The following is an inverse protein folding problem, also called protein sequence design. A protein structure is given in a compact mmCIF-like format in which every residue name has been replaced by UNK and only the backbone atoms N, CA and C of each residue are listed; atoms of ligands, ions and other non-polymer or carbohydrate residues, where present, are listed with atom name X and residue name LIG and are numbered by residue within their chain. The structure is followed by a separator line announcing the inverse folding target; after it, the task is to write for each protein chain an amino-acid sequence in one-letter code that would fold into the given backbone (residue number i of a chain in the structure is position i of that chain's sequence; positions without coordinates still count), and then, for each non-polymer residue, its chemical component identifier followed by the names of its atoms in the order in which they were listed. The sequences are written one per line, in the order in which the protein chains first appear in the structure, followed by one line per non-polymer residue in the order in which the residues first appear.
data_IF_171560964385
#
_entry.id   IF_171560964385
#
_cell.length_a   1.000
_cell.length_b   1.000
_cell.length_c   1.000
_cell.angle_alpha   90.00
_cell.angle_beta   90.00
_cell.angle_gamma   90.00
#
_symmetry.space_group_name_H-M   'P 1'
#
loop_
_entity.id
_entity.type
_entity.pdbx_description
1 polymer ?
#
# COMPACT_ATOMS: atom_id res chain seq x y z
N UNK A 1 -19.82 4.31 3.86
CA UNK A 1 -20.19 5.66 3.68
C UNK A 1 -20.89 6.52 4.80
N UNK A 2 -20.47 6.34 5.86
CA UNK A 2 -20.58 7.38 7.10
C UNK A 2 -19.60 8.48 7.05
N UNK A 3 -18.66 8.54 6.99
CA UNK A 3 -17.41 9.52 6.94
C UNK A 3 -17.87 10.73 5.78
N UNK A 4 -18.34 10.02 4.85
CA UNK A 4 -18.48 10.68 3.49
C UNK A 4 -19.66 11.83 3.69
N UNK A 5 -20.47 11.53 4.30
CA UNK A 5 -21.78 12.43 4.68
C UNK A 5 -21.28 13.11 5.81
N UNK A 6 -20.32 12.96 6.56
CA UNK A 6 -19.89 14.01 7.64
C UNK A 6 -19.06 15.12 7.69
N UNK A 7 -17.75 14.76 6.25
CA UNK A 7 -16.85 15.44 5.88
C UNK A 7 -16.78 15.84 3.92
N UNK A 8 -16.70 16.92 3.90
CA UNK A 8 -16.61 17.28 2.76
C UNK A 8 -15.64 17.08 2.41
N UNK A 9 -14.69 17.29 2.32
CA UNK A 9 -13.32 16.98 1.78
C UNK A 9 -13.86 15.31 1.73
N UNK A 10 -13.90 14.61 2.36
CA UNK A 10 -13.82 13.06 2.00
C UNK A 10 -14.85 12.64 0.77
N UNK A 11 -16.08 12.95 0.78
CA UNK A 11 -16.93 13.75 0.10
C UNK A 11 -16.42 13.69 -1.93
N UNK A 12 -16.15 14.48 -1.80
CA UNK A 12 -15.20 15.44 -2.94
C UNK A 12 -14.30 14.37 -3.50
N UNK A 13 -13.25 14.12 -2.53
CA UNK A 13 -12.79 13.02 -3.00
C UNK A 13 -12.94 11.64 -3.82
N UNK A 14 -14.17 11.14 -2.39
CA UNK A 14 -14.46 9.69 -3.12
C UNK A 14 -15.37 10.04 -4.83
N UNK A 15 -16.24 11.16 -4.96
CA UNK A 15 -16.88 11.17 -5.76
C UNK A 15 -15.66 11.79 -7.57
N UNK A 16 -14.54 12.12 -7.45
CA UNK A 16 -13.52 12.12 -8.47
C UNK A 16 -12.90 10.65 -8.22
N UNK A 17 -12.86 9.57 -7.20
CA UNK A 17 -12.09 8.76 -7.67
C UNK A 17 -12.97 7.75 -8.27
N UNK A 18 -14.45 7.99 -7.56
CA UNK A 18 -15.71 7.21 -8.89
C UNK A 18 -15.80 7.41 -10.12
N UNK A 19 -15.55 8.69 -10.66
CA UNK A 19 -15.86 9.38 -11.95
C UNK A 19 -14.29 8.83 -12.76
N UNK A 20 -13.24 9.03 -12.26
CA UNK A 20 -11.98 8.50 -12.64
C UNK A 20 -11.85 7.04 -12.91
N UNK A 21 -12.57 6.30 -11.79
CA UNK A 21 -12.63 5.08 -12.07
C UNK A 21 -13.52 4.33 -13.44
N UNK A 22 -14.70 5.15 -12.99
CA UNK A 22 -15.51 4.90 -14.30
C UNK A 22 -15.37 4.88 -15.81
N UNK A 23 -14.32 6.03 -15.77
CA UNK A 23 -13.46 6.43 -17.11
C UNK A 23 -12.27 5.78 -17.37
N UNK A 24 -11.97 4.77 -16.27
CA UNK A 24 -11.22 3.95 -16.68
C UNK A 24 -11.55 2.72 -17.01
N UNK A 25 -12.77 2.14 -16.66
CA UNK A 25 -12.91 0.65 -17.07
C UNK A 25 -13.71 1.21 -18.49
N UNK A 26 -13.54 2.00 -19.26
CA UNK A 26 -14.69 2.10 -20.45
C UNK A 26 -16.05 2.19 -20.47
N UNK A 27 -16.39 2.59 -19.16
CA UNK A 27 -18.12 2.71 -18.82
C UNK A 27 -18.56 3.97 -19.02
N UNK A 28 -17.02 4.99 -19.73
CA UNK A 28 -17.86 6.55 -19.77
C UNK A 28 -16.70 6.85 -20.47
N UNK A 29 -16.54 6.96 -21.49
CA UNK A 29 -15.73 7.83 -22.64
C UNK A 29 -16.36 9.30 -22.25
N UNK A 30 -16.77 10.66 -21.74
CA UNK A 30 -17.44 11.58 -21.86
C UNK A 30 -16.44 12.37 -21.21
N UNK A 31 -16.04 13.52 -22.19
CA UNK A 31 -14.78 14.56 -21.59
C UNK A 31 -15.27 15.14 -20.49
N UNK A 32 -16.55 14.88 -19.95
CA UNK A 32 -17.06 15.92 -19.06
C UNK A 32 -16.58 14.90 -17.53
N UNK A 33 -16.71 13.75 -17.89
CA UNK A 33 -16.30 12.78 -16.57
C UNK A 33 -14.96 13.43 -16.03
N UNK A 34 -14.02 13.33 -16.76
CA UNK A 34 -12.78 13.89 -16.53
C UNK A 34 -12.63 15.58 -15.80
N UNK A 35 -13.57 15.95 -16.23
CA UNK A 35 -13.47 17.08 -15.84
C UNK A 35 -14.31 17.68 -14.45
N UNK A 36 -14.91 16.58 -14.27
CA UNK A 36 -16.59 16.56 -13.06
C UNK A 36 -15.11 15.96 -11.87
N UNK A 37 -14.29 14.94 -12.38
CA UNK A 37 -13.23 14.60 -11.51
C UNK A 37 -12.48 15.79 -11.09
N UNK A 38 -11.70 16.32 -11.92
CA UNK A 38 -10.56 17.37 -11.81
C UNK A 38 -11.37 18.26 -10.61
N UNK A 39 -12.35 18.60 -10.64
CA UNK A 39 -13.29 19.57 -10.42
C UNK A 39 -13.49 19.21 -8.77
N UNK A 40 -13.88 18.08 -8.66
CA UNK A 40 -14.27 17.58 -7.14
C UNK A 40 -12.72 17.21 -6.41
N UNK A 41 -11.41 17.02 -7.44
CA UNK A 41 -10.42 16.33 -6.56
C UNK A 41 -9.92 17.95 -5.90
N UNK A 42 -10.24 19.37 -7.03
CA UNK A 42 -9.53 20.54 -6.40
C UNK A 42 -10.35 21.17 -5.35
N UNK A 43 -11.79 21.09 -5.41
CA UNK A 43 -12.10 21.10 -4.07
C UNK A 43 -12.61 20.68 -2.52
N UNK A 44 -11.41 18.93 -2.94
CA UNK A 44 -10.91 18.54 -1.81
C UNK A 44 -9.84 19.34 -1.57
N UNK A 45 -8.81 19.46 -2.60
CA UNK A 45 -7.14 20.06 -1.78
C UNK A 45 -8.01 21.13 -1.17
N UNK A 46 -8.63 21.97 -1.96
CA UNK A 46 -8.74 23.33 -1.13
C UNK A 46 -9.82 23.24 0.46
N UNK A 47 -10.48 22.24 0.90
CA UNK A 47 -11.28 21.64 2.16
C UNK A 47 -10.08 21.20 2.99
N UNK A 48 -9.27 20.55 2.09
CA UNK A 48 -7.78 19.67 3.45
C UNK A 48 -7.44 21.22 3.92
N UNK A 49 -7.25 21.98 3.72
CA UNK A 49 -6.44 23.37 4.19
C UNK A 49 -6.88 23.12 5.77
N UNK A 50 -8.46 23.13 6.01
CA UNK A 50 -9.67 23.57 7.00
C UNK A 50 -9.45 22.96 7.80
N UNK A 51 -8.85 20.98 7.73
CA UNK A 51 -8.97 20.01 8.65
C UNK A 51 -7.89 20.15 9.28
N UNK A 52 -8.00 20.00 10.85
CA UNK A 52 -6.65 20.30 12.11
C UNK A 52 -6.96 18.59 12.54
N UNK A 53 -7.66 17.57 12.42
CA UNK A 53 -7.75 16.19 12.80
C UNK A 53 -6.65 15.24 11.90
N UNK A 54 -5.41 15.35 12.54
CA UNK A 54 -4.19 13.96 12.01
C UNK A 54 -5.13 13.10 11.24
N UNK A 55 -5.81 12.26 11.91
CA UNK A 55 -6.34 11.21 11.46
C UNK A 55 -7.09 11.33 9.73
N UNK A 56 -7.95 12.02 9.90
CA UNK A 56 -8.70 12.85 9.07
C UNK A 56 -8.01 13.22 7.68
N UNK A 57 -6.88 13.78 8.01
CA UNK A 57 -5.91 14.43 7.26
C UNK A 57 -5.45 12.78 6.12
N UNK A 58 -4.53 11.81 7.41
CA UNK A 58 -3.99 10.74 7.05
C UNK A 58 -5.07 9.66 5.73
N UNK A 59 -6.31 9.97 6.31
CA UNK A 59 -7.03 9.14 5.73
C UNK A 59 -7.44 10.23 4.27
N UNK A 60 -7.74 11.16 4.34
CA UNK A 60 -7.51 12.02 2.83
C UNK A 60 -6.34 12.04 1.85
N UNK A 61 -5.51 11.86 2.94
CA UNK A 61 -3.86 11.82 1.96
C UNK A 61 -4.17 10.50 1.56
N UNK A 62 -4.56 9.39 2.10
CA UNK A 62 -4.80 7.85 0.95
C UNK A 62 -5.75 7.80 0.14
N UNK A 63 -6.91 9.04 0.30
CA UNK A 63 -7.78 9.03 -1.36
C UNK A 63 -6.95 9.79 -2.39
N UNK A 64 -6.38 10.78 -1.96
CA UNK A 64 -5.47 11.68 -2.91
C UNK A 64 -4.50 10.56 -3.57
N UNK A 65 -3.71 9.71 -2.86
CA UNK A 65 -2.97 8.80 -3.51
C UNK A 65 -3.96 8.07 -4.59
N UNK A 66 -4.91 7.83 -4.36
CA UNK A 66 -5.66 6.55 -5.02
C UNK A 66 -6.07 7.54 -6.50
N UNK A 67 -6.88 9.01 -6.28
CA UNK A 67 -6.92 9.76 -7.21
C UNK A 67 -5.17 9.93 -8.28
N UNK A 68 -4.63 9.85 -7.72
CA UNK A 68 -3.13 10.44 -8.41
C UNK A 68 -2.46 9.28 -9.32
N UNK A 69 -2.88 8.27 -8.41
CA UNK A 69 -2.63 6.79 -9.64
C UNK A 69 -4.05 6.41 -10.39
N UNK A 70 -5.28 7.00 -10.37
CA UNK A 70 -5.83 6.70 -11.25
C UNK A 70 -5.71 7.77 -12.34
N UNK A 71 -5.18 8.96 -12.06
CA UNK A 71 -4.43 10.27 -12.72
C UNK A 71 -3.11 9.31 -13.57
N UNK A 72 -2.67 8.07 -13.09
CA UNK A 72 -1.42 7.49 -14.08
C UNK A 72 0.17 9.08 -13.66
N UNK A 73 0.12 9.33 -12.09
CA UNK A 73 0.41 10.53 -12.11
C UNK A 73 1.54 9.87 -10.73
N UNK A 74 1.84 9.27 -10.78
CA UNK A 74 3.07 8.60 -10.12
C UNK A 74 3.78 8.80 -9.55
N UNK A 75 4.54 9.93 -9.45
CA UNK A 75 5.20 10.59 -8.82
C UNK A 75 4.41 11.59 -7.82
N UNK A 76 3.03 12.46 -8.19
CA UNK A 76 2.38 12.89 -6.98
C UNK A 76 2.24 12.07 -5.76
N UNK A 77 1.67 10.94 -6.40
CA UNK A 77 1.05 9.85 -5.48
C UNK A 77 2.10 9.72 -4.37
N UNK A 78 3.06 9.14 -4.70
CA UNK A 78 4.54 8.85 -3.85
C UNK A 78 4.73 10.61 -3.28
N UNK A 79 4.38 11.54 -3.42
CA UNK A 79 5.05 12.78 -2.57
C UNK A 79 3.58 12.49 -1.37
N UNK A 80 2.51 12.37 -1.89
CA UNK A 80 1.35 12.19 -0.69
C UNK A 80 2.24 11.09 -0.10
N UNK A 81 2.06 9.85 -0.41
CA UNK A 81 2.63 8.53 0.37
C UNK A 81 4.32 9.26 1.33
N UNK A 82 4.73 9.93 1.31
CA UNK A 82 6.17 10.61 1.90
C UNK A 82 5.55 11.27 2.97
N UNK A 83 4.62 12.76 2.69
CA UNK A 83 4.01 13.72 3.57
C UNK A 83 3.16 12.52 4.55
N UNK A 84 2.40 11.51 4.30
CA UNK A 84 1.50 10.69 4.88
C UNK A 84 2.39 10.56 5.97
N UNK A 85 3.22 9.61 5.85
CA UNK A 85 4.06 8.62 6.38
C UNK A 85 4.94 9.53 7.72
N UNK A 86 5.53 11.12 7.19
CA UNK A 86 5.95 11.66 8.35
C UNK A 86 4.76 12.29 9.14
N UNK A 87 3.55 12.25 8.73
CA UNK A 87 2.35 12.85 9.41
C UNK A 87 1.98 11.77 10.42
N UNK A 88 2.00 10.72 10.03
CA UNK A 88 2.12 9.19 10.78
C UNK A 88 2.94 9.07 11.87
N UNK A 89 4.24 9.19 11.51
CA UNK A 89 4.97 9.47 12.53
C UNK A 89 4.85 10.05 13.70
N UNK A 90 4.26 10.89 13.63
CA UNK A 90 4.17 12.17 14.96
C UNK A 90 2.64 11.59 15.55
N UNK A 91 2.03 11.08 14.54
CA UNK A 91 0.66 11.07 14.68
C UNK A 91 -0.17 9.79 15.90
N UNK A 92 -0.05 9.64 16.89
CA UNK A 92 -0.77 9.31 18.04
C UNK A 92 -1.30 8.71 18.36
N UNK A 93 -2.73 8.97 17.61
CA UNK A 93 -3.99 8.37 17.19
C UNK A 93 -4.22 6.79 17.03
N UNK A 94 -4.33 5.94 18.02
CA UNK A 94 -4.29 4.40 17.58
C UNK A 94 -4.95 4.22 16.84
N UNK A 95 -6.48 4.53 16.45
CA UNK A 95 -7.04 4.26 15.45
C UNK A 95 -5.95 4.35 14.40
N UNK A 96 -5.96 5.53 13.62
CA UNK A 96 -4.62 6.08 12.34
C UNK A 96 -3.29 4.78 12.36
N UNK A 97 -2.65 4.60 13.75
CA UNK A 97 -1.86 3.71 13.48
C UNK A 97 -2.21 2.40 13.28
N UNK A 98 -3.69 1.88 13.55
CA UNK A 98 -3.44 0.39 13.37
C UNK A 98 -4.49 0.45 12.08
N UNK A 99 -5.08 1.29 11.56
CA UNK A 99 -5.77 0.81 10.19
C UNK A 99 -5.09 1.55 9.09
N UNK A 100 -4.50 2.70 9.00
CA UNK A 100 -4.21 3.41 8.23
C UNK A 100 -2.56 3.62 7.79
N UNK A 101 -1.94 2.88 9.12
CA UNK A 101 -0.62 2.99 8.79
C UNK A 101 -0.13 1.68 7.53
N UNK A 102 -1.62 0.45 8.03
CA UNK A 102 -0.70 -0.19 6.88
C UNK A 102 -1.41 -0.27 5.92
N UNK A 103 -2.13 0.70 5.25
CA UNK A 103 -2.46 1.23 3.72
C UNK A 103 -1.51 2.58 3.22
N UNK A 104 -0.72 2.83 3.71
CA UNK A 104 0.88 3.39 3.85
C UNK A 104 1.47 2.70 3.24
N UNK A 105 1.82 1.82 4.16
CA UNK A 105 3.00 1.12 3.80
C UNK A 105 2.71 0.23 2.81
N UNK A 106 1.44 -0.42 1.94
CA UNK A 106 1.26 -0.80 1.15
C UNK A 106 1.05 0.47 -0.37
N UNK A 107 1.00 0.96 0.22
CA UNK A 107 0.77 2.18 -0.94
C UNK A 107 2.17 2.83 -2.20
N UNK A 108 3.11 2.29 -0.84
CA UNK A 108 4.52 2.94 -0.74
C UNK A 108 4.98 2.00 -2.16
N UNK A 109 4.89 0.90 -2.20
CA UNK A 109 5.60 -0.27 -3.01
C UNK A 109 5.02 -0.21 -4.60
N UNK A 110 3.56 0.53 -4.32
CA UNK A 110 2.99 0.55 -6.01
C UNK A 110 3.80 0.85 -6.94
N UNK A 111 4.60 2.38 -6.99
CA UNK A 111 4.98 3.12 -7.87
C UNK A 111 6.40 2.50 -8.03
N UNK A 112 6.89 1.89 -6.79
CA UNK A 112 8.32 1.27 -7.17
C UNK A 112 8.15 -0.45 -8.50
N UNK A 113 6.97 -0.71 -8.11
CA UNK A 113 6.40 -1.91 -8.96
C UNK A 113 6.12 -2.06 -10.42
N UNK A 114 5.28 -0.81 -10.05
CA UNK A 114 4.12 -0.54 -11.73
C UNK A 114 4.29 1.09 -11.52
N UNK A 115 5.32 2.19 -11.84
CA UNK A 115 5.75 3.47 -11.75
C UNK A 115 6.67 3.16 -13.23
N UNK A 116 6.52 4.47 -13.56
CA UNK A 116 7.50 4.85 -15.05
C UNK A 116 9.01 4.67 -13.97
N UNK A 117 10.18 4.61 -15.06
CA UNK A 117 11.56 4.47 -14.66
C UNK A 117 12.15 5.33 -14.04
N UNK A 118 11.68 6.65 -13.94
CA UNK A 118 12.07 7.80 -13.63
C UNK A 118 11.63 8.69 -12.11
N UNK A 119 11.00 7.42 -11.47
CA UNK A 119 10.90 7.46 -9.89
C UNK A 119 12.14 7.61 -9.43
N UNK A 120 12.61 9.00 -8.36
CA UNK A 120 13.42 9.39 -7.41
C UNK A 120 13.91 7.90 -6.82
N UNK A 121 14.51 6.60 -6.79
CA UNK A 121 14.75 6.00 -5.39
C UNK A 121 14.94 6.23 -4.15
N UNK A 122 15.49 7.17 -4.07
CA UNK A 122 16.19 8.18 -3.05
C UNK A 122 15.21 8.72 -2.20
N UNK A 123 13.99 9.41 -2.85
CA UNK A 123 13.48 9.66 -2.28
C UNK A 123 12.33 8.85 -1.02
N UNK A 124 12.10 7.62 -1.26
CA UNK A 124 11.45 6.17 -0.03
C UNK A 124 11.95 6.16 1.16
N UNK A 125 11.56 6.37 2.28
CA UNK A 125 11.93 6.34 4.17
C UNK A 125 11.90 4.69 3.64
N UNK A 126 12.92 4.33 4.66
CA UNK A 126 12.69 2.76 4.54
C UNK A 126 11.98 2.79 5.66
N UNK A 127 10.66 2.22 5.93
CA UNK A 127 10.24 2.30 6.83
C UNK A 127 10.52 1.46 7.98
N UNK A 128 11.09 1.51 9.07
CA UNK A 128 11.36 1.34 10.40
C UNK A 128 10.01 0.70 11.40
N UNK A 129 10.15 -0.70 10.89
CA UNK A 129 9.62 -1.66 12.23
C UNK A 129 10.34 -2.26 12.84
N UNK A 130 9.87 -2.21 14.32
CA UNK A 130 10.25 -3.35 15.56
C UNK A 130 10.29 -4.55 15.13
N UNK A 131 10.57 -5.45 15.00
CA UNK A 131 10.18 -7.11 14.54
C UNK A 131 9.68 -7.46 16.26
N UNK A 132 8.35 -7.72 16.11
CA UNK A 132 7.91 -8.17 17.28
C UNK A 132 8.12 -10.03 17.67
N UNK A 133 8.07 -9.56 18.85
CA UNK A 133 8.85 -11.09 19.62
C UNK A 133 7.77 -12.14 19.28
N UNK A 134 6.53 -11.85 19.03
CA UNK A 134 5.49 -12.89 19.06
C UNK A 134 4.03 -11.92 18.45
N UNK A 135 3.62 -13.25 17.20
CA UNK A 135 2.40 -12.39 16.79
C UNK A 135 1.00 -12.93 17.93
N UNK A 136 0.15 -11.86 18.02
CA UNK A 136 -1.00 -12.14 19.08
C UNK A 136 -2.08 -12.46 17.90
N UNK A 137 -2.58 -12.00 16.73
CA UNK A 137 -3.27 -11.79 15.52
C UNK A 137 -2.55 -11.79 14.10
N UNK A 138 -3.30 -12.04 13.08
CA UNK A 138 -3.19 -12.09 11.92
C UNK A 138 -2.50 -10.89 11.30
N UNK A 139 -3.07 -9.82 11.74
CA UNK A 139 -2.27 -8.75 11.22
C UNK A 139 -1.21 -8.39 11.90
N UNK A 140 -0.72 -8.70 12.94
CA UNK A 140 1.12 -8.92 13.40
C UNK A 140 1.93 -9.41 12.26
N UNK A 141 1.32 -10.78 11.44
CA UNK A 141 1.89 -11.22 10.46
C UNK A 141 2.03 -10.32 9.62
N UNK A 142 0.41 -9.85 9.10
CA UNK A 142 0.43 -8.61 7.93
C UNK A 142 1.34 -7.77 8.09
N UNK A 143 1.42 -6.74 9.20
CA UNK A 143 2.69 -5.78 8.93
C UNK A 143 3.55 -5.84 9.14
N UNK A 144 4.28 -6.73 9.92
CA UNK A 144 6.12 -7.50 9.40
C UNK A 144 5.98 -7.93 8.13
N UNK A 145 5.18 -8.89 6.96
CA UNK A 145 5.13 -9.00 5.80
C UNK A 145 4.91 -7.94 5.00
N UNK A 146 4.32 -6.83 5.27
CA UNK A 146 4.26 -5.84 4.49
C UNK A 146 5.49 -5.03 4.19
N UNK A 147 6.20 -4.81 5.78
CA UNK A 147 7.76 -4.13 5.64
C UNK A 147 9.19 -5.11 4.84
N UNK A 148 8.92 -6.38 4.94
CA UNK A 148 9.70 -7.02 4.28
C UNK A 148 9.46 -7.08 3.19
N UNK A 149 8.29 -7.00 2.39
CA UNK A 149 7.72 -6.76 0.60
C UNK A 149 8.47 -5.68 0.76
N UNK A 150 8.41 -4.78 1.44
CA UNK A 150 8.38 -3.13 0.98
C UNK A 150 9.89 -3.04 0.40
N UNK A 151 10.59 -3.51 2.12
CA UNK A 151 12.26 -3.91 1.70
C UNK A 151 12.83 -4.70 0.52
N UNK A 152 12.11 -5.73 -0.38
CA UNK A 152 12.21 -6.76 -1.28
C UNK A 152 12.18 -5.56 -2.35
N UNK A 153 11.05 -4.90 -2.47
CA UNK A 153 10.74 -4.29 -3.86
C UNK A 153 11.42 -3.28 -3.98
N UNK A 154 12.20 -2.43 -2.67
CA UNK A 154 12.98 -1.20 -3.12
C UNK A 154 14.10 -1.77 -3.41
N UNK A 155 14.97 -3.35 -3.02
CA UNK A 155 16.41 -3.89 -3.63
C UNK A 155 16.11 -4.10 -5.25
N UNK A 156 14.87 -5.08 -5.47
CA UNK A 156 14.47 -4.67 -6.72
C UNK A 156 14.63 -3.77 -7.69
N UNK A 157 13.83 -2.45 -7.21
CA UNK A 157 13.81 -1.39 -7.54
C UNK A 157 15.66 -0.58 -7.93
N UNK A 158 15.94 -0.53 -6.61
CA UNK A 158 17.66 -0.31 -6.77
C UNK A 158 18.28 -0.84 -7.44
N UNK A 159 18.30 -2.45 -7.40
CA UNK A 159 19.17 -2.91 -8.15
C UNK A 159 18.96 -2.77 -9.84
N UNK A 160 17.77 -2.78 -10.06
CA UNK A 160 17.26 -2.61 -11.99
C UNK A 160 17.94 -1.30 -12.37
N UNK A 161 18.51 0.32 -11.60
CA UNK A 161 18.43 1.25 -11.49
C UNK A 161 20.21 1.43 -11.45
N UNK A 162 20.99 0.23 -11.17
CA UNK A 162 22.02 -0.13 -10.70
C UNK A 162 22.83 1.02 -9.52
N UNK A 163 21.90 1.23 -8.94
CA UNK A 163 21.74 2.40 -7.55
C UNK A 163 23.14 1.51 -6.97
N UNK A 164 24.65 2.17 -6.58
CA UNK A 164 25.28 1.16 -5.45
C UNK A 164 24.99 1.20 -4.20
N UNK A 165 24.48 0.32 -3.28
CA UNK A 165 23.98 0.46 -1.82
C UNK A 165 24.77 -1.30 -1.53
N UNK A 166 25.07 -1.63 -0.13
CA UNK A 166 25.14 -2.51 0.22
C UNK A 166 23.88 -3.81 0.17
N UNK A 167 24.23 -4.29 -0.77
CA UNK A 167 23.53 -5.62 -1.64
C UNK A 167 23.23 -6.59 -0.43
N UNK A 168 24.57 -6.80 -0.02
CA UNK A 168 24.58 -8.06 0.67
C UNK A 168 24.03 -7.72 2.31
N UNK A 169 24.26 -6.70 2.77
CA UNK A 169 23.44 -6.71 4.61
C UNK A 169 22.21 -6.40 4.13
N UNK A 170 21.55 -5.98 3.18
CA UNK A 170 20.33 -6.20 2.88
C UNK A 170 19.92 -7.15 2.75
N UNK A 171 20.09 -8.01 1.91
CA UNK A 171 19.83 -9.56 1.73
C UNK A 171 19.60 -9.95 2.78
N UNK A 172 21.09 -10.00 3.61
CA UNK A 172 21.03 -10.84 4.95
C UNK A 172 19.84 -10.18 6.01
N UNK A 173 19.70 -8.97 6.17
CA UNK A 173 18.49 -8.16 7.09
C UNK A 173 17.20 -8.54 6.20
N UNK A 174 16.81 -8.91 5.39
CA UNK A 174 15.50 -9.52 4.64
C UNK A 174 15.44 -10.56 4.76
N UNK A 175 16.39 -11.96 4.59
CA UNK A 175 16.33 -13.32 4.84
C UNK A 175 16.39 -13.62 6.40
N UNK A 176 16.89 -13.02 7.41
CA UNK A 176 16.56 -13.17 8.73
C UNK A 176 15.32 -12.54 9.20
N UNK A 177 14.69 -11.43 8.66
CA UNK A 177 13.48 -11.01 8.96
C UNK A 177 11.72 -12.21 8.74
N UNK A 178 12.38 -12.53 7.36
CA UNK A 178 11.95 -13.75 6.58
C UNK A 178 12.00 -15.15 7.38
N UNK A 179 12.93 -15.58 7.90
CA UNK A 179 12.97 -16.16 8.94
C UNK A 179 12.61 -16.81 9.92
N UNK A 180 12.52 -14.90 10.67
CA UNK A 180 11.81 -14.59 11.99
C UNK A 180 10.24 -14.63 11.71
N UNK A 181 9.41 -14.18 10.76
CA UNK A 181 8.74 -14.09 10.48
C UNK A 181 7.83 -15.36 10.10
N UNK A 182 8.07 -16.67 9.15
CA UNK A 182 7.80 -17.78 9.25
C UNK A 182 7.60 -18.49 10.40
N UNK A 183 8.91 -18.40 11.44
CA UNK A 183 9.09 -19.13 13.15
C UNK A 183 7.91 -18.25 13.53
N UNK A 184 7.43 -17.12 13.85
CA UNK A 184 6.50 -16.14 14.45
C UNK A 184 5.17 -16.89 14.24
N UNK A 185 5.22 -16.99 12.80
CA UNK A 185 3.76 -17.33 12.03
C UNK A 185 2.87 -18.79 12.20
N UNK A 186 4.61 -19.46 12.56
CA UNK A 186 4.20 -21.35 12.81
C UNK A 186 3.49 -21.37 14.45
N UNK A 187 3.57 -20.25 15.18
CA UNK A 187 3.24 -20.30 16.42
C UNK A 187 2.02 -19.56 16.83
N UNK A 188 1.27 -19.00 15.56
CA UNK A 188 0.36 -18.48 15.47
C UNK A 188 -1.05 -19.05 15.93
N UNK A 189 -1.85 -18.61 16.82
CA UNK A 189 -3.33 -19.66 17.04
C UNK A 189 -4.04 -19.01 16.49
N UNK A 190 -4.90 -19.58 15.52
CA UNK A 190 -6.03 -18.66 14.98
C UNK A 190 -7.37 -20.09 14.39
N UNK A 191 -7.96 -19.73 14.34
CA UNK A 191 -9.06 -20.17 13.70
C UNK A 191 -9.03 -20.37 11.89
N UNK A 192 -8.48 -21.86 11.85
CA UNK A 192 -8.34 -21.87 10.52
C UNK A 192 -9.75 -22.14 9.55
N UNK A 193 -10.92 -22.14 10.30
CA UNK A 193 -11.80 -22.42 9.55
C UNK A 193 -12.49 -21.14 8.53
N UNK A 194 -12.07 -19.99 9.16
CA UNK A 194 -12.70 -18.72 8.34
C UNK A 194 -12.29 -18.59 6.83
N UNK A 195 -12.62 -18.49 6.39
CA UNK A 195 -12.75 -18.22 4.57
C UNK A 195 -11.81 -17.24 5.06
N UNK A 196 -11.65 -16.07 5.31
CA UNK A 196 -11.35 -14.75 5.66
C UNK A 196 -9.67 -14.78 6.07
N UNK A 197 -9.76 -15.90 6.89
CA UNK A 197 -8.25 -16.24 7.57
C UNK A 197 -7.03 -17.18 5.97
N UNK A 198 -8.03 -17.76 5.67
CA UNK A 198 -7.66 -18.50 4.53
C UNK A 198 -6.79 -17.80 3.15
N UNK A 199 -7.62 -16.72 3.20
CA UNK A 199 -7.41 -15.58 1.29
C UNK A 199 -6.49 -15.01 2.06
N UNK A 200 -6.23 -14.41 3.62
CA UNK A 200 -5.16 -13.61 3.86
C UNK A 200 -4.07 -14.53 4.34
N UNK A 201 -4.08 -16.12 4.73
CA UNK A 201 -3.17 -16.58 4.45
C UNK A 201 -2.35 -16.66 3.27
N UNK A 202 -3.09 -17.23 2.47
CA UNK A 202 -2.37 -17.22 1.08
C UNK A 202 -1.61 -16.46 0.57
N UNK A 203 -2.08 -15.25 0.80
CA UNK A 203 -1.58 -14.06 0.20
C UNK A 203 -0.42 -13.32 0.78
N UNK A 204 -0.05 -13.81 2.39
CA UNK A 204 0.83 -14.05 3.14
C UNK A 204 2.12 -15.09 2.42
N UNK A 205 1.94 -15.84 2.32
CA UNK A 205 2.93 -17.55 2.23
C UNK A 205 3.21 -17.11 0.22
N UNK A 206 2.30 -16.68 -0.41
CA UNK A 206 2.65 -16.10 -1.88
C UNK A 206 3.53 -14.96 -1.99
N UNK A 207 3.59 -13.49 -0.93
CA UNK A 207 4.13 -12.79 -0.74
C UNK A 207 5.83 -13.28 0.07
N UNK A 208 5.90 -13.98 1.06
CA UNK A 208 6.80 -14.65 1.50
C UNK A 208 7.53 -15.45 0.67
N UNK A 209 7.03 -16.19 -0.74
CA UNK A 209 7.49 -16.89 -1.59
C UNK A 209 8.40 -16.40 -2.11
N UNK A 210 7.74 -15.13 -2.96
CA UNK A 210 8.50 -14.23 -3.90
C UNK A 210 9.38 -13.55 -3.59
N UNK A 211 9.15 -12.93 -1.81
CA UNK A 211 10.52 -12.62 -1.33
C UNK A 211 11.77 -13.32 -1.49
N UNK A 212 11.43 -14.93 -0.80
CA UNK A 212 12.69 -16.25 -0.82
C UNK A 212 12.95 -16.02 -2.81
N UNK A 213 12.25 -16.01 -3.87
CA UNK A 213 12.91 -16.01 -5.24
C UNK A 213 13.55 -15.02 -5.52
N UNK A 214 13.60 -13.78 -5.09
CA UNK A 214 14.11 -12.42 -5.32
C UNK A 214 15.40 -12.54 -4.48
N UNK A 215 15.92 -13.42 -3.42
CA UNK A 215 16.86 -13.29 -2.87
C UNK A 215 17.82 -14.65 -3.37
N UNK A 216 16.87 -15.92 -3.90
CA UNK A 216 17.92 -17.13 -4.46
C UNK A 216 18.10 -16.48 -5.67
N UNK A 217 18.36 -15.49 -5.84
CA UNK A 217 19.39 -15.20 -7.47
C UNK A 217 18.30 -15.78 -9.04
N UNK A 218 17.66 -16.30 -8.53
CA UNK A 218 16.62 -17.02 -9.77
C UNK A 218 15.50 -16.19 -10.29
N UNK A 219 15.23 -15.10 -9.66
CA UNK A 219 14.16 -13.99 -10.39
C UNK A 219 14.30 -13.61 -11.70
N UNK A 220 13.54 -14.18 -12.64
CA UNK A 220 13.36 -13.96 -13.69
C UNK A 220 12.13 -12.82 -14.21
N UNK A 221 12.50 -11.53 -14.00
CA UNK A 221 11.42 -10.50 -14.12
C UNK A 221 10.59 -10.89 -14.84
N UNK A 222 10.58 -10.80 -16.68
CA UNK A 222 9.71 -11.39 -17.23
C UNK A 222 8.85 -12.34 -16.87
N UNK A 223 9.38 -12.97 -16.13
CA UNK A 223 8.50 -14.55 -16.15
C UNK A 223 7.12 -14.60 -14.83
N UNK A 224 7.95 -13.47 -13.46
CA UNK A 224 6.49 -13.85 -12.80
C UNK A 224 6.02 -12.49 -12.68
N UNK A 225 6.46 -11.35 -13.98
CA UNK A 225 5.47 -9.96 -13.77
C UNK A 225 3.81 -10.77 -13.77
N UNK A 226 3.61 -11.61 -14.48
CA UNK A 226 2.06 -12.38 -14.34
C UNK A 226 1.50 -12.64 -12.81
N UNK A 227 2.42 -12.70 -12.08
CA UNK A 227 1.94 -13.61 -10.76
C UNK A 227 1.88 -12.30 -10.13
N UNK A 228 3.00 -11.04 -9.96
CA UNK A 228 2.82 -9.93 -9.66
C UNK A 228 0.90 -9.18 -10.43
N UNK A 229 0.98 -8.82 -11.71
CA UNK A 229 -0.60 -8.71 -12.18
C UNK A 229 -1.63 -9.28 -10.97
N UNK A 230 -1.51 -10.86 -10.85
CA UNK A 230 -2.34 -11.44 -9.86
C UNK A 230 -2.41 -10.89 -8.66
N UNK A 231 -1.22 -10.27 -8.21
CA UNK A 231 -1.10 -10.00 -6.90
C UNK A 231 -1.74 -8.38 -6.58
N UNK A 232 -1.49 -7.76 -7.95
CA UNK A 232 -2.78 -6.27 -8.46
C UNK A 232 -4.03 -6.64 -7.99
N UNK A 233 -4.67 -7.83 -8.48
CA UNK A 233 -6.05 -8.28 -8.09
C UNK A 233 -6.32 -8.49 -6.65
N UNK A 234 -5.47 -9.12 -6.18
CA UNK A 234 -5.57 -9.90 -4.38
C UNK A 234 -5.29 -8.70 -3.51
N UNK A 235 -4.31 -7.42 -3.64
CA UNK A 235 -3.95 -6.48 -3.02
C UNK A 235 -5.23 -5.48 -3.51
N UNK A 236 -5.68 -5.12 -4.32
CA UNK A 236 -6.74 -4.65 -4.81
C UNK A 236 -8.75 -5.23 -4.05
N UNK A 237 -8.69 -6.16 -4.10
CA UNK A 237 -9.79 -7.07 -3.95
C UNK A 237 -9.45 -6.85 -2.31
N UNK A 238 -8.65 -7.50 -1.18
CA UNK A 238 -8.59 -7.35 0.06
C UNK A 238 -8.31 -5.58 0.67
N UNK A 239 -8.70 -4.58 -0.14
CA UNK A 239 -8.95 -3.18 -0.11
C UNK A 239 -10.66 -3.27 0.57
N UNK A 240 -11.33 -4.18 -1.17
CA UNK A 240 -12.66 -4.10 -1.05
C UNK A 240 -13.78 -5.01 -0.28
N UNK A 241 -13.03 -5.91 0.72
CA UNK A 241 -13.27 -6.80 1.06
C UNK A 241 -13.52 -6.44 2.62
N UNK A 242 -12.87 -5.06 2.63
CA UNK A 242 -13.09 -4.39 4.66
C UNK A 242 -13.96 -3.27 4.35
N UNK A 243 -14.77 -3.41 3.10
CA UNK A 243 -15.68 -2.21 3.21
C UNK A 243 -17.44 -3.19 3.41
N UNK A 244 -17.30 -4.79 3.16
CA UNK A 244 -18.78 -5.38 2.92
C UNK A 244 -18.71 -6.04 4.30
N UNK A 245 -18.06 -6.17 5.35
CA UNK A 245 -18.50 -6.98 6.68
C UNK A 245 -18.49 -6.36 7.87
N UNK A 246 -19.27 -5.05 7.39
CA UNK A 246 -20.07 -4.13 8.45
C UNK A 246 -21.60 -3.81 7.12
N UNK A 247 -22.06 -5.16 6.81
CA UNK A 247 -23.29 -4.65 7.25
C UNK A 247 -24.37 -5.55 7.49
#
# INVERSE_FOLDING_TARGET
MQLSESEAVVKHTILSISSLFESSEGKSVAPYTERFALQHYTQAIQRLKTIHSEPLVLLVCILFICVEYLLANNKIALQHCQHGLVIMEKCSNPWARRYLMPVFRRMTAVPMLFGPEDIESESMPALTYMIPTKFYCMEDAQYMMDDIFNRVVRLCHMRHRGVVFDMTEEYNTVGTHLQTWQTLFERLTVDTTSLLYQAQERSLFMRLKLSYLELSADFRHEEHMGTFRQLRTCIYSNALLYNTEVS
#
